data_IF_580607382080
#
_entry.id   IF_580607382080
#
_cell.length_a   1.000
_cell.length_b   1.000
_cell.length_c   1.000
_cell.angle_alpha   90.00
_cell.angle_beta   90.00
_cell.angle_gamma   90.00
#
_symmetry.space_group_name_H-M   'P 1'
#
loop_
_entity.id
_entity.type
_entity.pdbx_description
1 polymer ?
#
# COMPACT_ATOMS: atom_id res chain seq x y z
N UNK A 1 -16.45 37.44 -2.83
CA UNK A 1 -17.40 36.85 -1.93
C UNK A 1 -16.87 35.28 -1.81
N UNK A 2 -16.38 34.47 -0.97
CA UNK A 2 -15.62 33.41 -1.35
C UNK A 2 -17.42 32.23 -0.73
N UNK A 3 -17.71 31.37 -1.42
CA UNK A 3 -18.24 30.56 -0.74
C UNK A 3 -17.67 29.37 -0.36
N UNK A 4 -17.19 29.33 0.91
CA UNK A 4 -16.61 28.38 1.45
C UNK A 4 -17.31 26.93 1.87
N UNK A 5 -17.05 25.82 1.31
CA UNK A 5 -16.59 24.58 2.28
C UNK A 5 -18.78 24.22 2.53
N UNK A 6 -18.84 23.12 2.09
CA UNK A 6 -20.06 22.04 2.66
C UNK A 6 -20.15 20.86 2.16
N UNK A 7 -18.64 20.12 1.50
CA UNK A 7 -18.67 19.25 1.29
C UNK A 7 -17.88 18.22 2.10
N UNK A 8 -17.66 18.04 2.99
CA UNK A 8 -17.15 17.80 4.14
C UNK A 8 -17.93 17.06 4.96
N UNK A 9 -18.22 15.80 4.11
CA UNK A 9 -18.92 15.14 5.26
C UNK A 9 -19.55 13.24 5.14
N UNK A 10 -19.53 12.79 4.41
CA UNK A 10 -20.89 11.32 4.39
C UNK A 10 -19.05 11.13 5.04
N UNK A 11 -17.95 10.71 4.73
CA UNK A 11 -17.31 9.80 5.50
C UNK A 11 -16.57 10.25 6.71
N UNK A 12 -16.81 11.37 7.30
CA UNK A 12 -16.19 11.41 8.77
C UNK A 12 -17.57 11.76 10.02
N UNK A 13 -18.49 11.56 9.30
CA UNK A 13 -19.91 10.91 9.99
C UNK A 13 -20.14 9.57 10.32
N UNK A 14 -19.50 8.59 8.96
CA UNK A 14 -19.56 7.15 9.08
C UNK A 14 -18.44 6.62 10.17
N UNK A 15 -17.13 7.35 10.26
CA UNK A 15 -16.18 6.73 10.75
C UNK A 15 -16.46 6.87 12.39
N UNK A 16 -17.15 8.82 12.61
CA UNK A 16 -17.66 9.07 14.08
C UNK A 16 -18.49 7.96 15.09
N UNK A 17 -19.61 7.22 14.24
CA UNK A 17 -20.37 6.67 14.65
C UNK A 17 -19.39 5.10 14.84
N UNK A 18 -18.58 4.91 13.89
CA UNK A 18 -17.89 3.60 14.23
C UNK A 18 -17.20 2.98 15.38
N UNK A 19 -16.56 4.15 15.38
CA UNK A 19 -15.38 4.77 16.73
C UNK A 19 -16.63 4.27 18.20
N UNK A 20 -17.58 5.12 17.98
CA UNK A 20 -18.33 4.82 19.55
C UNK A 20 -18.61 3.19 20.22
N UNK A 21 -18.56 2.41 18.99
CA UNK A 21 -19.34 0.91 19.71
C UNK A 21 -18.81 0.46 19.82
N UNK A 22 -17.24 -0.13 20.23
CA UNK A 22 -16.53 -0.63 20.78
C UNK A 22 -16.30 -2.19 20.44
N UNK A 23 -17.27 -2.66 19.31
CA UNK A 23 -17.04 -4.16 18.91
C UNK A 23 -15.92 -4.42 17.89
N UNK A 24 -14.92 -4.91 18.29
CA UNK A 24 -13.38 -5.48 17.75
C UNK A 24 -13.18 -6.26 16.49
N UNK A 25 -12.19 -6.15 16.32
CA UNK A 25 -11.32 -7.22 15.23
C UNK A 25 -11.88 -7.25 13.94
N UNK A 26 -12.82 -7.57 13.84
CA UNK A 26 -13.87 -8.59 12.46
C UNK A 26 -14.64 -7.02 11.67
N UNK A 27 -14.42 -6.05 12.87
CA UNK A 27 -15.80 -5.36 12.01
C UNK A 27 -14.58 -3.76 11.73
N UNK A 28 -13.53 -4.18 11.82
CA UNK A 28 -12.76 -2.81 11.55
C UNK A 28 -11.83 -3.68 10.04
N UNK A 29 -12.04 -4.25 9.76
CA UNK A 29 -11.45 -5.29 8.32
C UNK A 29 -12.87 -4.94 7.72
N UNK A 30 -13.89 -4.69 7.92
CA UNK A 30 -15.40 -4.41 6.86
C UNK A 30 -15.21 -3.26 6.98
N UNK A 31 -15.14 -2.39 7.99
CA UNK A 31 -15.29 -0.57 8.23
C UNK A 31 -13.92 -0.26 6.66
N UNK A 32 -12.86 -0.95 6.95
CA UNK A 32 -11.66 -0.26 6.27
C UNK A 32 -12.00 -0.60 4.57
N UNK A 33 -12.49 -2.01 4.32
CA UNK A 33 -12.79 -2.62 2.93
C UNK A 33 -13.89 -1.16 2.49
N UNK A 34 -15.04 -0.95 3.58
CA UNK A 34 -16.06 -0.52 2.64
C UNK A 34 -15.68 1.03 2.27
N UNK A 35 -14.34 1.86 2.84
CA UNK A 35 -13.73 2.95 2.20
C UNK A 35 -12.84 2.62 0.93
N UNK A 36 -12.50 1.54 0.74
CA UNK A 36 -12.04 1.50 -0.57
C UNK A 36 -13.29 1.65 -1.35
N UNK A 37 -13.93 0.93 -1.20
CA UNK A 37 -15.41 0.26 -1.94
C UNK A 37 -15.89 1.75 -2.67
N UNK A 38 -16.43 2.48 -1.34
CA UNK A 38 -16.51 3.77 -1.75
C UNK A 38 -15.89 5.18 -2.39
N UNK A 39 -14.42 4.90 -2.13
CA UNK A 39 -13.69 5.56 -2.93
C UNK A 39 -13.87 4.84 -4.28
N UNK A 40 -14.40 4.36 -4.52
CA UNK A 40 -14.70 3.52 -6.00
C UNK A 40 -13.43 2.06 -6.68
N UNK A 41 -12.96 1.64 -5.78
CA UNK A 41 -11.76 0.65 -6.23
C UNK A 41 -12.95 -0.67 -6.56
N UNK A 42 -12.31 -1.13 -7.79
CA UNK A 42 -13.56 -2.11 -8.39
C UNK A 42 -13.30 -3.54 -7.17
N UNK A 43 -13.96 -4.49 -7.82
CA UNK A 43 -14.14 -5.81 -6.81
C UNK A 43 -11.99 -6.65 -6.67
N UNK A 44 -11.95 -6.57 -7.92
CA UNK A 44 -10.76 -7.06 -8.56
C UNK A 44 -9.73 -6.27 -7.39
N UNK A 45 -9.36 -5.14 -7.59
CA UNK A 45 -8.70 -3.87 -6.47
C UNK A 45 -9.11 -4.25 -5.38
N UNK A 46 -10.12 -4.50 -4.96
CA UNK A 46 -10.48 -4.68 -3.13
C UNK A 46 -9.84 -6.00 -3.02
N UNK A 47 -10.35 -7.09 -3.53
CA UNK A 47 -9.73 -8.48 -3.52
C UNK A 47 -8.56 -8.80 -3.72
N UNK A 48 -7.32 -8.15 -4.13
CA UNK A 48 -6.01 -7.85 -4.65
C UNK A 48 -5.51 -7.20 -3.05
N UNK A 49 -5.89 -6.06 -2.69
CA UNK A 49 -5.49 -5.17 -1.12
C UNK A 49 -5.94 -6.04 -0.27
N UNK A 50 -6.96 -6.93 -0.05
CA UNK A 50 -6.87 -7.76 0.63
C UNK A 50 -6.10 -9.07 1.14
N UNK A 51 -5.56 -9.59 -0.16
CA UNK A 51 -4.74 -10.17 -0.25
C UNK A 51 -3.61 -9.79 0.44
N UNK A 52 -3.10 -9.04 -0.46
CA UNK A 52 -2.14 -7.87 0.14
C UNK A 52 -1.43 -8.15 2.06
N UNK A 53 -2.82 -7.24 2.17
CA UNK A 53 -3.00 -6.87 3.30
C UNK A 53 -2.69 -8.28 4.42
N UNK A 54 -3.28 -9.77 4.29
CA UNK A 54 -2.83 -10.81 4.86
C UNK A 54 -1.69 -11.19 4.86
N UNK A 55 -1.01 -10.86 3.44
CA UNK A 55 0.50 -11.46 3.34
C UNK A 55 1.51 -10.86 4.09
N UNK A 56 1.19 -9.26 4.08
CA UNK A 56 1.72 -8.27 4.85
C UNK A 56 1.85 -8.68 6.41
N UNK A 57 0.98 -9.19 6.62
CA UNK A 57 0.43 -9.49 8.23
C UNK A 57 1.02 -10.91 8.31
N UNK A 58 1.37 -11.50 7.61
CA UNK A 58 2.03 -12.65 7.87
C UNK A 58 3.59 -12.21 7.76
N UNK A 59 4.27 -11.62 7.21
CA UNK A 59 5.21 -11.52 7.43
C UNK A 59 5.66 -10.75 8.88
N UNK A 60 4.71 -9.87 9.11
CA UNK A 60 4.86 -8.87 9.95
C UNK A 60 4.74 -9.92 11.31
N UNK A 61 4.29 -11.04 11.29
CA UNK A 61 4.14 -11.92 12.30
C UNK A 61 5.34 -12.78 12.23
N UNK A 62 6.10 -12.82 11.40
CA UNK A 62 7.47 -14.18 11.57
C UNK A 62 8.64 -13.32 11.51
N UNK A 63 8.33 -11.96 12.05
CA UNK A 63 9.88 -11.33 12.15
C UNK A 63 10.49 -11.19 13.48
N UNK A 64 11.45 -10.82 13.99
CA UNK A 64 11.54 -10.89 15.59
C UNK A 64 11.79 -9.47 15.95
N UNK A 65 11.50 -8.32 14.80
CA UNK A 65 11.98 -7.14 15.05
C UNK A 65 10.32 -6.38 15.45
N UNK A 66 9.79 -5.22 16.19
CA UNK A 66 8.72 -4.57 16.47
C UNK A 66 8.48 -4.01 15.35
N UNK A 67 7.58 -4.26 14.98
CA UNK A 67 6.10 -3.39 14.08
C UNK A 67 4.72 -2.83 14.52
N UNK A 68 4.43 -2.18 13.88
CA UNK A 68 2.64 -1.69 14.08
C UNK A 68 1.71 -2.37 13.11
N UNK A 69 1.52 -3.49 13.57
CA UNK A 69 0.57 -5.02 13.07
C UNK A 69 -1.16 -4.17 12.26
N UNK A 70 -1.29 -3.16 12.96
CA UNK A 70 -2.25 -2.35 12.57
C UNK A 70 -2.02 -1.37 11.14
N UNK A 71 -0.98 -0.80 11.02
CA UNK A 71 -0.35 -0.14 10.30
C UNK A 71 0.00 -0.76 9.34
N UNK A 72 0.91 -2.05 9.28
CA UNK A 72 1.02 -2.96 8.37
C UNK A 72 -0.64 -3.83 7.70
N UNK A 73 -1.36 -3.98 8.63
CA UNK A 73 -2.64 -4.49 7.79
C UNK A 73 -3.21 -3.38 6.79
N UNK A 74 -3.42 -2.29 7.33
CA UNK A 74 -4.24 -0.83 7.00
C UNK A 74 -3.26 -0.36 5.58
N UNK A 75 -2.16 -0.56 5.49
CA UNK A 75 -1.10 -0.69 4.67
C UNK A 75 -0.83 -1.13 3.35
N UNK A 76 -1.50 -2.42 3.46
CA UNK A 76 -1.55 -3.75 2.69
C UNK A 76 -3.12 -3.41 2.05
N UNK A 77 -3.79 -3.08 3.02
CA UNK A 77 -5.48 -2.67 2.30
C UNK A 77 -5.42 -1.18 1.80
N UNK A 78 -4.92 -0.81 2.04
CA UNK A 78 -4.72 0.72 1.16
C UNK A 78 -3.81 1.13 0.18
N UNK A 79 -3.02 0.76 -0.10
CA UNK A 79 -2.16 0.69 -0.64
C UNK A 79 -2.03 0.94 -2.12
N UNK A 80 -3.21 0.40 -2.70
CA UNK A 80 -3.51 1.03 -4.34
C UNK A 80 -5.34 1.35 -4.35
N UNK A 81 -5.36 2.58 -3.18
CA UNK A 81 -6.69 2.70 -2.99
C UNK A 81 -6.59 4.11 -4.15
N UNK A 82 -5.27 4.72 -4.86
CA UNK A 82 -5.63 5.60 -6.10
C UNK A 82 -5.92 4.77 -7.04
N UNK A 83 -6.26 3.26 -7.52
CA UNK A 83 -6.66 2.44 -8.54
C UNK A 83 -8.11 3.21 -8.72
N UNK A 84 -8.69 3.87 -7.93
CA UNK A 84 -9.76 4.16 -8.21
C UNK A 84 -10.22 5.16 -8.86
N UNK A 85 -9.06 5.83 -9.21
CA UNK A 85 -8.75 7.22 -9.88
C UNK A 85 -7.83 6.68 -11.39
N UNK A 86 -6.89 5.92 -11.48
CA UNK A 86 -6.00 5.57 -12.60
C UNK A 86 -5.21 4.47 -12.05
N UNK A 87 -5.04 3.62 -13.12
CA UNK A 87 -4.39 2.09 -12.88
C UNK A 87 -3.40 2.16 -13.70
N UNK A 88 -2.60 3.27 -14.22
CA UNK A 88 -1.36 3.80 -14.09
C UNK A 88 -0.15 4.00 -13.48
N UNK A 89 0.92 4.35 -13.13
CA UNK A 89 2.02 4.48 -12.09
C UNK A 89 1.57 5.55 -11.23
N UNK A 90 0.61 6.51 -11.97
CA UNK A 90 0.01 7.55 -10.94
C UNK A 90 -0.67 7.09 -10.25
N UNK A 91 -0.91 5.79 -9.72
CA UNK A 91 -2.31 5.86 -8.98
C UNK A 91 -1.71 5.96 -7.09
N UNK A 92 -0.22 5.73 -7.17
CA UNK A 92 0.36 5.96 -5.70
C UNK A 92 0.09 7.58 -5.46
N UNK A 93 0.17 8.30 -6.22
CA UNK A 93 0.25 10.06 -6.17
C UNK A 93 -1.42 10.04 -6.15
N UNK A 94 -1.94 9.49 -6.91
CA UNK A 94 -3.54 10.04 -6.04
C UNK A 94 -3.95 9.24 -5.16
N UNK A 95 -3.76 7.87 -5.13
CA UNK A 95 -3.85 7.42 -3.44
C UNK A 95 -3.50 8.56 -2.15
N UNK A 96 -2.44 9.44 -2.36
CA UNK A 96 -1.92 10.16 -1.21
C UNK A 96 -3.00 11.45 -1.21
N UNK A 97 -3.49 11.54 -2.23
CA UNK A 97 -4.51 12.70 -2.36
C UNK A 97 -5.64 12.35 -1.76
N UNK A 98 -5.80 11.39 -1.64
CA UNK A 98 -7.17 10.39 -1.31
C UNK A 98 -7.11 10.11 -0.40
N UNK A 99 -6.44 9.31 0.60
CA UNK A 99 -5.28 9.44 1.83
C UNK A 99 -5.91 10.65 2.67
N UNK A 100 -5.26 11.79 2.20
CA UNK A 100 -5.29 12.79 3.04
C UNK A 100 -6.89 13.72 2.88
N UNK A 101 -7.17 13.85 2.13
CA UNK A 101 -8.68 13.77 1.88
C UNK A 101 -9.34 13.06 3.21
N UNK A 102 -9.11 12.00 2.94
CA UNK A 102 -9.75 10.48 4.35
C UNK A 102 -9.00 11.27 5.24
N UNK A 103 -8.21 12.20 5.92
CA UNK A 103 -7.53 11.97 6.67
C UNK A 103 -6.18 10.81 7.55
N UNK A 104 -6.36 10.47 6.46
CA UNK A 104 -5.62 9.18 7.02
C UNK A 104 -4.24 9.88 7.51
N UNK A 105 -3.65 9.23 8.14
CA UNK A 105 -2.31 9.43 9.68
C UNK A 105 -0.91 9.22 8.68
N UNK A 106 0.01 10.33 8.32
CA UNK A 106 1.26 9.94 7.53
C UNK A 106 1.95 9.06 7.18
N UNK A 107 2.00 8.47 8.03
CA UNK A 107 2.58 7.05 8.17
C UNK A 107 1.79 5.88 6.96
N UNK A 108 0.22 5.87 7.13
CA UNK A 108 -0.16 4.76 6.15
C UNK A 108 -0.54 5.93 4.69
N UNK A 109 -0.33 7.03 4.80
CA UNK A 109 -0.04 7.70 3.66
C UNK A 109 1.12 8.09 2.79
N UNK A 110 2.39 7.45 3.18
CA UNK A 110 3.36 7.25 3.00
C UNK A 110 3.86 5.81 2.46
N UNK A 111 3.28 4.84 3.67
CA UNK A 111 2.76 3.41 2.41
C UNK A 111 2.06 3.48 1.17
N UNK A 112 1.15 4.01 1.40
CA UNK A 112 0.58 4.35 0.15
C UNK A 112 1.49 4.94 -0.97
N UNK A 113 2.43 5.76 -0.51
CA UNK A 113 3.18 6.80 -1.71
C UNK A 113 4.05 6.16 -2.51
N UNK A 114 5.00 4.95 -1.16
CA UNK A 114 5.88 4.07 -2.14
C UNK A 114 5.90 2.78 -2.19
N UNK A 115 4.68 2.14 -2.57
CA UNK A 115 4.40 0.73 -2.37
C UNK A 115 5.13 0.31 -3.34
N UNK A 116 4.73 1.05 -4.46
CA UNK A 116 5.26 0.33 -5.60
C UNK A 116 6.70 -0.31 -6.39
N UNK A 117 6.28 -1.63 -6.61
CA UNK A 117 7.86 -2.26 -6.92
C UNK A 117 8.66 -2.30 -5.61
N UNK A 118 9.53 -2.51 -5.40
CA UNK A 118 10.93 -2.25 -4.12
C UNK A 118 11.08 -0.94 -3.56
N UNK A 119 10.38 0.46 -4.59
CA UNK A 119 10.89 1.56 -4.65
C UNK A 119 11.26 2.38 -6.32
N UNK A 120 10.89 3.56 -6.00
CA UNK A 120 11.19 4.60 -7.23
C UNK A 120 12.52 5.50 -7.06
N UNK A 121 13.23 5.49 -7.94
CA UNK A 121 14.07 6.50 -7.34
C UNK A 121 13.59 7.62 -7.82
N UNK A 122 14.35 8.98 -7.43
CA UNK A 122 13.73 10.56 -8.08
C UNK A 122 14.08 10.25 -9.83
N UNK A 123 15.31 10.22 -10.13
CA UNK A 123 15.86 9.79 -11.37
C UNK A 123 14.61 8.82 -12.13
N UNK A 124 13.84 7.69 -11.85
CA UNK A 124 13.38 6.61 -12.34
C UNK A 124 11.83 7.56 -12.40
N UNK A 125 11.39 8.45 -11.53
CA UNK A 125 10.31 9.11 -11.04
C UNK A 125 9.89 9.78 -12.69
N UNK A 126 10.75 10.76 -12.47
CA UNK A 126 11.08 11.61 -14.00
C UNK A 126 11.04 10.71 -15.62
N UNK A 127 11.47 9.28 -15.39
CA UNK A 127 11.14 8.88 -16.69
C UNK A 127 10.01 8.23 -16.33
N UNK A 128 9.27 7.74 -15.43
CA UNK A 128 7.42 7.35 -15.51
C UNK A 128 6.72 8.35 -15.45
N UNK A 129 7.23 9.59 -15.52
CA UNK A 129 6.15 10.96 -15.93
C UNK A 129 5.67 10.97 -14.23
N UNK A 130 6.54 10.63 -12.74
CA UNK A 130 6.08 11.56 -11.60
C UNK A 130 6.85 12.43 -11.30
N UNK A 131 6.40 12.96 -9.85
CA UNK A 131 7.00 14.29 -9.42
C UNK A 131 8.22 13.35 -9.37
N UNK A 132 9.46 14.75 -8.80
CA UNK A 132 10.39 14.05 -9.30
C UNK A 132 11.01 14.14 -7.78
N UNK A 133 10.82 12.94 -6.91
CA UNK A 133 11.34 12.51 -5.99
C UNK A 133 11.50 11.11 -5.69
N UNK A 134 11.96 10.85 -4.44
CA UNK A 134 12.27 9.29 -3.94
C UNK A 134 10.72 8.69 -3.42
N UNK A 135 10.23 7.51 -4.42
CA UNK A 135 9.90 6.87 -3.82
C UNK A 135 10.06 5.66 -2.93
N UNK A 136 11.31 5.25 -2.52
CA UNK A 136 11.58 4.14 -1.26
C UNK A 136 11.27 4.20 -0.17
N UNK A 137 10.64 2.50 0.02
CA UNK A 137 9.94 2.29 1.33
C UNK A 137 11.48 2.78 2.40
N UNK A 138 10.88 3.23 3.43
CA UNK A 138 11.96 3.89 4.81
C UNK A 138 11.57 3.09 5.91
N UNK A 139 10.36 2.90 6.30
CA UNK A 139 9.76 2.30 7.53
C UNK A 139 10.10 0.55 7.40
N UNK A 140 10.22 -0.09 8.48
CA UNK A 140 9.96 -1.16 8.31
C UNK A 140 8.44 -1.61 7.43
N UNK A 141 7.35 -1.38 7.98
CA UNK A 141 6.29 -1.23 7.71
C UNK A 141 5.80 -1.01 6.12
N UNK A 142 6.85 0.07 5.93
CA UNK A 142 6.74 0.84 4.23
C UNK A 142 7.37 -0.68 4.10
N UNK A 143 8.21 -1.25 4.01
CA UNK A 143 9.07 -1.86 3.18
C UNK A 143 8.56 -3.61 3.16
N UNK A 144 7.82 -3.94 4.34
CA UNK A 144 6.72 -5.22 4.41
C UNK A 144 5.44 -5.02 3.74
N UNK A 145 5.15 -3.70 3.41
CA UNK A 145 3.55 -3.92 2.75
C UNK A 145 3.77 -4.09 0.95
N UNK A 146 5.30 -2.84 0.84
CA UNK A 146 5.64 -3.06 -0.69
C UNK A 146 6.21 -4.30 -1.21
N UNK A 147 7.12 -5.08 -0.10
CA UNK A 147 7.22 -6.47 -0.46
C UNK A 147 6.07 -7.58 -0.91
N UNK A 148 5.37 -7.45 0.11
CA UNK A 148 3.83 -8.26 0.25
C UNK A 148 3.26 -7.45 -0.82
N UNK A 149 3.15 -6.84 -1.18
CA UNK A 149 2.59 -6.43 -3.03
C UNK A 149 3.05 -7.35 -4.00
N UNK A 150 4.88 -7.36 -4.18
CA UNK A 150 5.18 -7.60 -5.24
C UNK A 150 5.42 -9.42 -5.00
N UNK A 151 5.05 -9.81 -3.97
CA UNK A 151 4.65 -11.25 -3.70
C UNK A 151 3.18 -11.61 -4.28
N UNK A 152 2.40 -10.77 -4.53
CA UNK A 152 1.04 -11.22 -4.78
C UNK A 152 0.32 -10.57 -6.45
N UNK A 153 -0.02 -11.87 -7.22
CA UNK A 153 -0.61 -11.79 -8.07
C UNK A 153 -1.80 -11.45 -8.30
N UNK A 154 -2.94 -10.54 -8.74
CA UNK A 154 -4.19 -10.59 -8.25
C UNK A 154 -4.30 -10.85 -6.66
N UNK A 155 -4.74 -12.06 -6.64
CA UNK A 155 -4.59 -12.64 -5.42
C UNK A 155 -4.29 -13.80 -5.15
N UNK A 156 -3.43 -14.00 -5.90
CA UNK A 156 -2.53 -15.27 -5.61
C UNK A 156 -1.10 -14.69 -5.01
N UNK A 157 -0.66 -15.38 -3.98
CA UNK A 157 0.43 -15.76 -3.53
C UNK A 157 2.07 -16.37 -4.54
N UNK A 158 2.96 -15.67 -4.60
CA UNK A 158 4.16 -16.00 -5.18
C UNK A 158 5.26 -16.23 -4.13
N UNK A 159 6.06 -16.88 -5.05
CA UNK A 159 7.32 -16.90 -3.84
C UNK A 159 8.76 -16.28 -4.72
N UNK A 160 9.53 -15.80 -3.43
CA UNK A 160 10.29 -14.29 -3.94
C UNK A 160 11.14 -15.05 -5.23
N UNK A 161 11.18 -16.11 -5.61
CA UNK A 161 12.03 -16.27 -7.26
C UNK A 161 10.90 -16.40 -8.03
N UNK A 162 9.94 -16.76 -8.23
CA UNK A 162 8.67 -16.50 -8.98
C UNK A 162 8.50 -14.89 -9.23
N UNK A 163 8.28 -14.19 -8.32
CA UNK A 163 8.12 -12.55 -8.22
C UNK A 163 9.43 -12.31 -9.19
N UNK A 164 10.52 -12.24 -8.51
CA UNK A 164 11.71 -12.15 -9.44
C UNK A 164 11.73 -12.19 -10.74
N UNK A 165 11.50 -13.16 -11.24
CA UNK A 165 11.98 -13.69 -12.82
C UNK A 165 10.47 -12.68 -12.87
N UNK A 166 9.28 -12.63 -12.50
CA UNK A 166 8.37 -12.01 -13.08
C UNK A 166 8.79 -9.94 -13.42
N UNK A 167 9.48 -10.13 -12.36
CA UNK A 167 9.93 -8.26 -12.48
C UNK A 167 11.26 -8.12 -13.38
N UNK A 168 11.92 -9.21 -13.61
CA UNK A 168 12.83 -9.42 -15.00
C UNK A 168 11.88 -9.31 -16.29
N UNK A 169 11.02 -10.00 -16.63
CA UNK A 169 10.26 -9.79 -17.26
C UNK A 169 9.81 -9.06 -17.85
N UNK A 170 9.30 -8.01 -16.87
CA UNK A 170 8.36 -6.54 -16.97
C UNK A 170 9.35 -5.72 -17.34
N UNK A 171 10.68 -5.35 -16.34
CA UNK A 171 11.16 -4.25 -16.20
C UNK A 171 12.78 -4.23 -16.86
N UNK A 172 13.26 -5.93 -16.89
CA UNK A 172 14.20 -6.00 -18.20
C UNK A 172 15.47 -6.63 -16.91
N UNK A 173 16.07 -7.46 -16.98
CA UNK A 173 17.10 -8.50 -16.12
C UNK A 173 17.97 -7.35 -15.24
N UNK A 174 18.37 -5.89 -15.63
CA UNK A 174 19.80 -5.49 -15.85
C UNK A 174 18.44 -3.49 -15.04
N UNK A 175 17.50 -4.15 -15.07
CA UNK A 175 17.00 -2.56 -14.36
C UNK A 175 17.00 -2.19 -12.91
N UNK A 176 17.53 -1.55 -12.09
CA UNK A 176 18.10 -0.61 -11.39
C UNK A 176 16.72 -1.72 -9.96
N UNK A 177 15.32 -1.71 -10.05
CA UNK A 177 14.48 -2.31 -9.27
C UNK A 177 14.30 -4.00 -8.77
N UNK A 178 15.01 -4.07 -10.04
CA UNK A 178 15.94 -5.15 -9.66
C UNK A 178 16.72 -6.01 -8.68
N UNK A 179 17.51 -4.88 -8.77
CA UNK A 179 18.49 -4.97 -7.21
C UNK A 179 18.12 -4.56 -5.98
N UNK A 180 16.86 -3.28 -5.86
CA UNK A 180 16.09 -2.72 -5.21
C UNK A 180 15.39 -3.92 -4.32
N UNK A 181 14.84 -5.16 -5.33
CA UNK A 181 13.74 -5.83 -5.25
C UNK A 181 14.56 -7.16 -4.20
N UNK A 182 16.06 -7.27 -4.44
CA UNK A 182 16.29 -8.34 -3.87
C UNK A 182 17.74 -8.01 -2.77
N UNK A 183 17.06 -6.96 -2.71
CA UNK A 183 18.00 -6.08 -1.63
C UNK A 183 17.03 -5.98 -0.01
N UNK A 184 15.68 -5.57 -0.49
CA UNK A 184 14.36 -5.48 0.26
C UNK A 184 14.25 -7.09 0.49
N UNK A 185 14.26 -8.36 -0.36
CA UNK A 185 13.96 -9.81 0.16
C UNK A 185 15.16 -9.86 1.24
N UNK A 186 16.53 -9.52 1.00
CA UNK A 186 17.55 -10.10 2.12
C UNK A 186 17.26 -9.40 3.45
N UNK A 187 16.77 -8.12 3.25
CA UNK A 187 16.86 -7.50 4.45
C UNK A 187 15.25 -7.53 5.89
N UNK A 188 14.48 -8.18 5.12
CA UNK A 188 12.64 -8.31 5.59
C UNK A 188 13.43 -10.37 5.80
N UNK A 189 14.30 -11.00 5.38
CA UNK A 189 14.85 -12.23 5.73
C UNK A 189 15.56 -12.32 6.93
N UNK A 190 16.55 -11.06 7.14
CA UNK A 190 17.30 -10.94 8.00
C UNK A 190 16.66 -10.52 9.24
N UNK A 191 15.30 -10.22 9.24
CA UNK A 191 14.46 -10.02 10.51
C UNK A 191 13.63 -11.16 10.64
N UNK A 192 13.41 -12.38 10.45
CA UNK A 192 12.96 -13.56 10.10
C UNK A 192 13.83 -14.21 11.21
N UNK A 193 15.73 -14.03 11.19
CA UNK A 193 16.63 -15.01 12.12
C UNK A 193 16.49 -13.63 13.23
#
# INVERSE_FOLDING_TARGET
MLKKSQDRAPYAKLIEIQLKSGIIHNAMFDSDVEVLIAAGCSSDVVAHCKAVSNRALSIARGINVVVDHDLVRRGGLFHDIGRSKTHGIGHAVAGVAIGRNLGFPNELVNIIERHIGAGITAREAVRLGLPEKDYLPRTMEEKIVSYADNLVSGTREMQFYEALDRFKEILGPDHEGIELFIKQHHEIQGWIT
#
